data_IF_784376658155
#
_entry.id   IF_784376658155
#
_cell.length_a   1.000
_cell.length_b   1.000
_cell.length_c   1.000
_cell.angle_alpha   90.00
_cell.angle_beta   90.00
_cell.angle_gamma   90.00
#
_symmetry.space_group_name_H-M   'P 1'
#
loop_
_entity.id
_entity.type
_entity.pdbx_description
1 polymer ?
#
# COMPACT_ATOMS: atom_id res chain seq x y z
N UNK A 1 33.42 44.72 49.56
CA UNK A 1 32.21 45.81 48.54
C UNK A 1 32.85 45.75 46.93
N UNK A 2 31.33 45.36 46.33
CA UNK A 2 30.91 45.45 44.89
C UNK A 2 32.23 45.09 43.79
N UNK A 3 31.35 44.26 42.70
CA UNK A 3 30.47 43.95 42.39
C UNK A 3 30.58 42.65 41.31
N UNK A 4 29.88 41.44 41.78
CA UNK A 4 28.79 40.97 40.66
C UNK A 4 29.29 40.57 39.26
N UNK A 5 28.72 39.31 39.34
CA UNK A 5 28.04 38.46 37.76
C UNK A 5 28.27 39.34 36.66
N UNK A 6 28.74 37.97 35.38
CA UNK A 6 28.03 38.03 34.35
C UNK A 6 28.44 37.53 33.57
N UNK A 7 28.93 36.00 33.19
CA UNK A 7 28.87 35.65 31.81
C UNK A 7 28.09 34.56 31.60
N UNK A 8 27.31 34.73 30.65
CA UNK A 8 26.12 34.25 29.76
C UNK A 8 26.45 33.20 29.81
N UNK A 9 25.37 31.93 29.94
CA UNK A 9 25.72 30.63 29.39
C UNK A 9 25.28 30.46 27.87
N UNK A 10 26.01 29.96 27.04
CA UNK A 10 25.57 30.02 25.53
C UNK A 10 24.84 28.76 25.50
N UNK A 11 23.66 28.62 24.94
CA UNK A 11 22.86 27.69 24.70
C UNK A 11 22.79 27.19 23.50
N UNK A 12 22.94 25.94 23.00
CA UNK A 12 22.92 25.88 21.75
C UNK A 12 21.34 25.67 21.05
N UNK A 13 21.07 26.80 20.33
CA UNK A 13 20.01 26.75 19.97
C UNK A 13 19.14 25.78 18.44
N UNK A 14 20.85 25.43 18.14
CA UNK A 14 20.93 25.34 16.57
C UNK A 14 20.50 23.59 16.28
N UNK A 15 19.91 22.69 16.96
CA UNK A 15 19.16 21.46 16.53
C UNK A 15 17.14 21.32 16.43
N UNK A 16 16.77 22.59 17.04
CA UNK A 16 15.50 21.77 16.64
C UNK A 16 15.06 22.50 15.47
N UNK A 17 15.56 23.44 14.89
CA UNK A 17 15.16 23.96 13.41
C UNK A 17 14.76 23.25 12.09
N UNK A 18 15.89 21.98 11.87
CA UNK A 18 16.21 21.43 10.79
C UNK A 18 14.55 20.11 10.92
N UNK A 19 14.47 19.43 11.81
CA UNK A 19 13.10 18.87 12.04
C UNK A 19 11.34 18.95 11.63
N UNK A 20 11.30 20.30 11.57
CA UNK A 20 10.16 20.77 11.29
C UNK A 20 10.06 21.14 9.63
N UNK A 21 11.10 21.24 9.08
CA UNK A 21 11.05 21.12 7.65
C UNK A 21 10.36 20.08 6.81
N UNK A 22 10.78 19.00 7.37
CA UNK A 22 10.27 17.68 6.90
C UNK A 22 8.54 17.16 6.81
N UNK A 23 8.06 17.73 7.90
CA UNK A 23 7.03 17.78 7.75
C UNK A 23 5.40 18.67 7.10
N UNK A 24 6.51 19.91 6.49
CA UNK A 24 5.62 20.65 5.16
C UNK A 24 5.29 20.29 4.49
N UNK A 25 3.71 19.41 4.50
CA UNK A 25 2.93 18.93 3.13
C UNK A 25 2.75 20.08 2.55
N UNK A 26 3.02 20.25 1.24
CA UNK A 26 1.46 20.56 0.88
C UNK A 26 0.04 20.47 0.86
N UNK A 27 -1.08 21.54 1.57
CA UNK A 27 -2.00 21.51 1.80
C UNK A 27 -2.84 21.25 0.39
N UNK A 28 -3.63 19.99 0.38
CA UNK A 28 -4.51 19.67 -0.38
C UNK A 28 -5.50 20.99 -0.95
N UNK A 29 -5.52 21.09 -1.60
CA UNK A 29 -6.27 22.49 -2.60
C UNK A 29 -7.95 21.95 -1.93
N UNK A 30 -8.87 22.90 -1.19
CA UNK A 30 -9.90 22.58 -0.97
C UNK A 30 -11.29 22.84 -1.78
N UNK A 31 -11.51 21.28 -2.00
CA UNK A 31 -12.27 21.13 -3.20
C UNK A 31 -13.89 22.49 -3.25
N UNK A 32 -14.21 22.42 -3.86
CA UNK A 32 -15.49 23.05 -3.93
C UNK A 32 -16.86 22.10 -3.66
N UNK A 33 -17.15 22.22 -3.20
CA UNK A 33 -18.69 21.03 -1.96
C UNK A 33 -19.90 21.78 -2.27
N UNK A 34 -20.87 20.66 -3.31
CA UNK A 34 -22.09 21.43 -3.18
C UNK A 34 -23.09 20.48 -3.09
N UNK A 35 -23.94 20.92 -2.00
CA UNK A 35 -24.68 19.79 -1.66
C UNK A 35 -26.54 20.23 -2.35
N UNK A 36 -26.81 19.49 -3.52
CA UNK A 36 -27.68 19.53 -4.53
C UNK A 36 -29.23 19.27 -3.48
N UNK A 37 -30.54 20.07 -3.98
CA UNK A 37 -31.71 20.27 -3.43
C UNK A 37 -32.37 18.70 -3.19
N UNK A 38 -31.98 17.80 -4.26
CA UNK A 38 -31.77 16.26 -3.87
C UNK A 38 -31.29 15.25 -2.63
N UNK A 39 -30.25 16.22 -2.23
CA UNK A 39 -29.02 15.62 -0.93
C UNK A 39 -28.14 14.98 -1.72
N UNK A 40 -27.66 15.33 -3.23
CA UNK A 40 -26.40 14.34 -3.75
C UNK A 40 -25.17 15.58 -3.22
N UNK A 41 -23.94 15.12 -2.85
CA UNK A 41 -22.85 15.75 -3.48
C UNK A 41 -22.34 15.93 -4.23
N UNK A 42 -21.62 17.10 -5.22
CA UNK A 42 -20.84 17.37 -5.77
C UNK A 42 -19.41 17.76 -5.34
N UNK A 43 -18.48 17.13 -5.47
CA UNK A 43 -17.27 17.62 -5.06
C UNK A 43 -16.30 18.11 -6.46
N UNK A 44 -15.97 19.06 -6.54
CA UNK A 44 -15.44 19.44 -7.59
C UNK A 44 -13.53 20.18 -7.32
N UNK A 45 -12.83 20.09 -8.23
CA UNK A 45 -11.51 20.91 -8.05
C UNK A 45 -10.44 20.42 -6.86
N UNK A 46 -10.87 18.79 -6.22
CA UNK A 46 -9.92 18.36 -5.37
C UNK A 46 -8.50 18.08 -6.01
N UNK A 47 -7.20 18.28 -5.35
CA UNK A 47 -6.01 18.59 -5.18
C UNK A 47 -5.57 17.73 -4.10
N UNK A 48 -5.24 16.56 -4.11
CA UNK A 48 -4.55 15.19 -3.96
C UNK A 48 -2.87 15.24 -3.69
N UNK A 49 -2.35 16.22 -3.07
CA UNK A 49 -0.68 15.99 -3.29
C UNK A 49 -0.06 14.87 -2.84
N UNK A 50 1.20 14.26 -3.60
CA UNK A 50 1.59 12.71 -3.01
C UNK A 50 1.99 12.85 -1.86
N UNK A 51 2.20 12.64 -0.72
CA UNK A 51 2.44 12.47 0.49
C UNK A 51 4.26 12.63 0.56
N UNK A 52 4.23 13.79 1.54
CA UNK A 52 6.08 13.71 1.41
C UNK A 52 6.71 12.76 2.20
N UNK A 53 6.06 12.31 3.00
CA UNK A 53 6.43 10.75 4.03
C UNK A 53 6.59 9.52 2.58
N UNK A 54 5.99 9.39 1.87
CA UNK A 54 6.49 8.62 0.83
C UNK A 54 7.83 8.29 0.42
N UNK A 55 8.47 7.29 0.56
CA UNK A 55 10.12 7.13 -0.23
C UNK A 55 9.56 7.47 -1.51
N UNK A 56 10.79 7.91 -2.33
CA UNK A 56 10.95 8.05 -4.08
C UNK A 56 10.45 6.95 -4.42
N UNK A 57 10.80 5.63 -4.21
CA UNK A 57 10.33 4.59 -4.54
C UNK A 57 8.30 4.40 -4.78
N UNK A 58 8.03 5.06 -3.28
CA UNK A 58 6.82 4.50 -3.30
C UNK A 58 5.82 6.06 -3.85
N UNK A 59 6.74 6.97 -4.31
CA UNK A 59 5.91 8.34 -5.21
C UNK A 59 6.16 7.74 -6.60
N UNK A 60 6.90 6.85 -6.91
CA UNK A 60 6.63 6.14 -8.56
C UNK A 60 5.70 5.37 -8.48
N UNK A 61 5.71 4.40 -7.42
CA UNK A 61 4.36 3.47 -7.56
C UNK A 61 3.33 4.51 -7.42
N UNK A 62 2.87 5.06 -7.03
CA UNK A 62 2.01 5.82 -6.73
C UNK A 62 1.62 6.74 -8.58
N UNK A 63 2.27 7.16 -8.71
CA UNK A 63 2.56 7.87 -10.06
C UNK A 63 2.46 7.06 -10.96
N UNK A 64 2.29 5.92 -11.03
CA UNK A 64 1.82 5.11 -11.90
C UNK A 64 0.63 4.40 -11.95
N UNK A 65 -0.38 4.36 -10.95
CA UNK A 65 -1.41 4.20 -10.64
C UNK A 65 -2.64 5.00 -11.30
N UNK A 66 -3.34 4.86 -11.79
CA UNK A 66 -4.37 5.15 -11.81
C UNK A 66 -5.68 5.22 -11.05
N UNK A 67 -6.25 6.58 -10.74
CA UNK A 67 -7.02 6.79 -9.46
C UNK A 67 -7.78 5.95 -9.71
N UNK A 68 -8.10 4.93 -9.44
CA UNK A 68 -8.80 3.77 -8.94
C UNK A 68 -9.37 3.16 -7.54
N UNK A 69 -9.67 2.52 -7.32
CA UNK A 69 -10.62 1.56 -5.62
C UNK A 69 -9.54 1.51 -4.71
N UNK A 70 -8.44 2.18 -5.05
CA UNK A 70 -7.37 2.24 -4.01
C UNK A 70 -5.44 2.85 -4.44
N UNK A 71 -4.60 3.14 -3.29
CA UNK A 71 -3.68 3.60 -3.73
C UNK A 71 -2.87 2.27 -3.85
N UNK A 72 -2.02 1.69 -5.38
CA UNK A 72 -1.16 0.22 -5.51
C UNK A 72 -2.10 -1.00 -6.26
N UNK A 73 -3.60 -0.98 -6.71
CA UNK A 73 -3.75 -1.09 -7.30
C UNK A 73 -3.26 -1.46 -8.91
N UNK A 74 -1.99 -2.89 -8.93
CA UNK A 74 -1.57 -2.99 -10.42
C UNK A 74 -2.06 -2.54 -11.62
N UNK A 75 -3.48 -3.20 -11.57
CA UNK A 75 -4.45 -3.03 -12.62
C UNK A 75 -5.91 -3.02 -12.09
N UNK A 76 -6.93 -1.85 -13.21
CA UNK A 76 -8.11 -1.79 -12.52
C UNK A 76 -8.78 -3.46 -12.57
N UNK A 77 -10.07 -3.48 -11.99
CA UNK A 77 -10.88 -4.51 -12.31
C UNK A 77 -11.43 -4.44 -13.42
N UNK A 78 -11.62 -5.11 -14.36
CA UNK A 78 -12.23 -5.31 -15.96
C UNK A 78 -13.71 -4.75 -15.41
N UNK A 79 -14.31 -3.78 -16.31
CA UNK A 79 -15.47 -3.28 -16.08
C UNK A 79 -16.41 -3.92 -17.68
N UNK A 80 -17.59 -4.00 -17.51
CA UNK A 80 -18.35 -4.62 -18.79
C UNK A 80 -18.18 -6.22 -18.88
N UNK A 81 -17.95 -6.73 -18.32
CA UNK A 81 -17.78 -7.99 -18.56
C UNK A 81 -18.82 -8.49 -17.35
N UNK A 82 -19.91 -9.23 -17.70
CA UNK A 82 -21.38 -9.79 -17.55
C UNK A 82 -20.97 -11.11 -16.20
N UNK A 83 -19.88 -12.14 -17.07
CA UNK A 83 -19.89 -13.14 -16.55
C UNK A 83 -18.30 -13.17 -15.00
N UNK A 84 -18.26 -13.38 -13.90
CA UNK A 84 -17.64 -13.57 -12.76
C UNK A 84 -16.76 -14.04 -13.26
N UNK A 85 -16.67 -15.48 -13.58
CA UNK A 85 -15.32 -16.20 -14.11
C UNK A 85 -14.40 -15.47 -15.00
N UNK A 86 -15.61 -14.76 -16.11
CA UNK A 86 -14.26 -14.45 -17.23
C UNK A 86 -13.65 -12.91 -16.55
N UNK A 87 -14.31 -12.43 -15.55
CA UNK A 87 -13.53 -10.99 -14.98
C UNK A 87 -12.20 -11.83 -14.18
N UNK A 88 -12.91 -13.04 -13.33
CA UNK A 88 -11.47 -13.36 -12.11
C UNK A 88 -10.47 -13.78 -13.93
N UNK A 89 -10.37 -14.37 -14.41
CA UNK A 89 -9.43 -14.91 -15.63
C UNK A 89 -8.80 -13.86 -16.18
N UNK A 90 -9.47 -12.95 -16.57
CA UNK A 90 -8.83 -11.61 -17.30
C UNK A 90 -8.11 -11.00 -16.32
N UNK A 91 -8.79 -10.64 -15.05
CA UNK A 91 -7.84 -9.88 -14.00
C UNK A 91 -6.64 -10.71 -13.41
N UNK A 92 -6.52 -11.80 -13.04
CA UNK A 92 -5.39 -13.14 -12.92
C UNK A 92 -4.59 -12.91 -14.09
N UNK A 93 -4.55 -12.92 -15.07
CA UNK A 93 -3.53 -12.69 -16.76
C UNK A 93 -2.96 -11.19 -16.21
N UNK A 94 -3.72 -10.48 -16.21
CA UNK A 94 -3.18 -8.82 -15.96
C UNK A 94 -2.35 -8.70 -14.45
N UNK A 95 -2.82 -9.31 -13.34
CA UNK A 95 -1.73 -9.68 -12.51
C UNK A 95 -0.64 -10.83 -12.90
N UNK A 96 -0.38 -11.61 -13.61
CA UNK A 96 0.60 -12.39 -13.64
C UNK A 96 2.13 -12.03 -13.56
N UNK A 97 2.13 -10.88 -14.54
CA UNK A 97 3.52 -10.37 -14.19
C UNK A 97 3.83 -9.80 -12.72
N UNK A 98 2.88 -9.05 -11.88
CA UNK A 98 3.36 -8.48 -10.45
C UNK A 98 3.74 -10.46 -10.02
N UNK A 99 3.07 -11.18 -10.30
CA UNK A 99 3.22 -12.77 -9.53
C UNK A 99 4.54 -12.80 -9.91
N UNK A 100 4.44 -13.05 -11.27
CA UNK A 100 6.17 -13.31 -11.93
C UNK A 100 7.59 -12.71 -11.22
N UNK A 101 7.50 -11.55 -11.22
CA UNK A 101 8.31 -10.51 -10.29
C UNK A 101 8.17 -10.89 -9.13
N UNK A 102 7.47 -11.22 -7.95
CA UNK A 102 7.41 -11.57 -6.89
C UNK A 102 7.92 -13.05 -6.76
N UNK A 103 8.21 -13.49 -7.67
CA UNK A 103 8.79 -15.40 -7.12
C UNK A 103 9.97 -15.19 -7.40
N UNK A 104 10.40 -13.78 -8.49
CA UNK A 104 12.26 -13.38 -8.82
C UNK A 104 12.51 -12.95 -7.65
N UNK A 105 12.07 -11.55 -7.23
CA UNK A 105 12.24 -10.87 -6.03
C UNK A 105 12.43 -11.60 -4.44
N UNK A 106 11.64 -12.74 -4.30
CA UNK A 106 11.33 -13.43 -2.80
C UNK A 106 11.66 -15.16 -3.28
N UNK A 107 12.73 -15.80 -2.79
CA UNK A 107 13.35 -16.80 -3.19
C UNK A 107 12.13 -17.97 -1.92
N UNK A 108 11.06 -18.50 -2.61
CA UNK A 108 10.10 -19.13 -1.53
C UNK A 108 9.95 -20.34 -2.89
N UNK A 109 9.64 -21.79 -2.27
CA UNK A 109 8.94 -22.33 -2.77
C UNK A 109 7.64 -22.57 -2.58
N UNK A 110 6.36 -23.32 -3.22
CA UNK A 110 5.19 -22.97 -3.76
C UNK A 110 4.50 -24.21 -3.83
N UNK A 111 3.45 -25.01 -3.01
CA UNK A 111 2.98 -25.98 -3.40
C UNK A 111 1.70 -25.54 -3.03
N UNK A 112 0.85 -25.55 -4.30
CA UNK A 112 -0.98 -25.86 -4.36
C UNK A 112 -1.42 -27.58 -4.00
N UNK A 113 -2.04 -27.41 -2.60
CA UNK A 113 -2.59 -28.27 -2.01
C UNK A 113 -4.05 -28.22 -1.79
N UNK A 114 -4.53 -29.56 -1.04
CA UNK A 114 -5.52 -29.10 -0.62
C UNK A 114 -5.78 -29.59 0.91
N UNK A 115 -6.37 -28.76 1.85
CA UNK A 115 -6.54 -28.70 3.05
C UNK A 115 -8.41 -28.92 3.38
N UNK A 116 -8.58 -30.20 3.71
CA UNK A 116 -9.58 -31.00 4.44
C UNK A 116 -10.98 -30.35 3.39
N UNK A 117 -10.29 -30.56 2.29
CA UNK A 117 -11.42 -29.99 0.79
C UNK A 117 -11.38 -28.38 0.24
N UNK A 118 -10.50 -27.39 0.96
CA UNK A 118 -10.28 -26.38 0.83
C UNK A 118 -9.32 -26.36 0.06
N UNK A 119 -8.99 -26.08 -1.65
CA UNK A 119 -7.56 -25.60 -2.23
C UNK A 119 -7.24 -24.18 -1.52
N UNK A 120 -5.70 -24.90 -1.02
CA UNK A 120 -4.78 -23.94 -0.96
C UNK A 120 -3.53 -24.08 -1.23
N UNK A 121 -2.66 -23.01 -1.01
CA UNK A 121 -1.31 -22.66 -1.05
C UNK A 121 -0.10 -22.69 -0.09
N UNK A 122 0.72 -23.73 0.51
CA UNK A 122 1.67 -23.90 1.05
C UNK A 122 3.08 -23.09 0.86
N UNK A 123 3.60 -21.73 1.20
CA UNK A 123 4.42 -21.08 0.51
C UNK A 123 5.40 -20.99 2.23
N UNK A 124 6.84 -21.64 1.65
CA UNK A 124 7.88 -22.07 2.16
C UNK A 124 9.30 -21.20 1.80
N UNK A 125 9.63 -20.17 2.55
CA UNK A 125 11.06 -19.25 2.15
C UNK A 125 12.09 -20.89 1.62
N UNK A 126 13.08 -20.44 0.85
CA UNK A 126 13.55 -21.17 0.40
C UNK A 126 15.17 -21.80 1.00
N UNK A 127 14.90 -20.94 2.06
CA UNK A 127 16.40 -20.91 3.48
C UNK A 127 16.15 -21.87 4.50
N UNK A 128 14.66 -22.59 3.96
CA UNK A 128 13.84 -22.84 5.19
C UNK A 128 13.23 -22.23 6.54
N UNK A 129 12.37 -22.25 7.17
CA UNK A 129 11.53 -21.60 7.96
C UNK A 129 12.28 -21.59 9.46
N UNK A 130 12.71 -20.01 9.91
CA UNK A 130 13.67 -19.78 10.52
C UNK A 130 13.58 -20.25 12.33
N UNK A 131 14.12 -20.97 13.18
CA UNK A 131 13.96 -21.81 13.98
C UNK A 131 12.82 -21.03 15.12
N UNK A 132 13.05 -19.82 15.29
CA UNK A 132 12.00 -18.71 15.77
C UNK A 132 10.60 -18.89 15.59
N UNK A 133 10.56 -19.48 14.40
CA UNK A 133 8.95 -19.73 13.77
C UNK A 133 8.55 -21.08 13.19
N UNK A 134 9.40 -21.92 13.72
CA UNK A 134 8.69 -23.90 13.50
C UNK A 134 7.44 -24.05 13.77
N UNK A 135 7.24 -23.55 14.61
CA UNK A 135 5.62 -23.72 15.64
C UNK A 135 4.99 -22.87 15.53
N UNK A 136 5.29 -22.44 14.19
CA UNK A 136 4.10 -20.72 14.18
C UNK A 136 3.68 -20.90 12.16
N UNK A 137 2.66 -20.39 12.14
CA UNK A 137 2.08 -20.25 10.76
C UNK A 137 1.64 -19.12 10.66
N UNK A 138 1.81 -18.88 9.58
CA UNK A 138 0.91 -17.39 9.05
C UNK A 138 -0.38 -17.74 7.91
N UNK A 139 -1.42 -17.40 8.01
CA UNK A 139 -2.54 -17.90 7.26
C UNK A 139 -3.10 -16.22 6.59
N UNK A 140 -2.63 -16.65 5.21
CA UNK A 140 -3.07 -15.52 4.51
C UNK A 140 -4.17 -15.82 3.92
N UNK A 141 -5.56 -14.80 4.16
CA UNK A 141 -6.76 -14.74 3.55
C UNK A 141 -6.16 -13.76 2.16
N UNK A 142 -6.56 -14.21 0.98
CA UNK A 142 -6.18 -12.91 -0.20
C UNK A 142 -7.70 -11.77 -0.17
N UNK A 143 -7.30 -10.45 -0.49
CA UNK A 143 -8.22 -9.50 -0.74
C UNK A 143 -8.58 -9.84 -1.82
N UNK A 144 -9.34 -8.37 -2.37
CA UNK A 144 -9.95 -8.63 -3.73
C UNK A 144 -11.70 -8.50 -3.29
N UNK A 145 -12.14 -7.67 -2.13
CA UNK A 145 -13.39 -7.15 -2.05
C UNK A 145 -14.44 -8.55 -2.55
N UNK A 146 -14.26 -9.81 -2.02
CA UNK A 146 -14.74 -11.00 -2.15
C UNK A 146 -15.25 -11.34 -3.15
N UNK A 147 -14.62 -10.71 -4.26
CA UNK A 147 -14.94 -11.04 -5.79
C UNK A 147 -14.14 -11.48 -6.24
N UNK A 148 -12.86 -11.31 -5.93
CA UNK A 148 -11.65 -11.88 -6.67
C UNK A 148 -10.43 -12.09 -6.09
N UNK A 149 -9.08 -12.04 -5.91
CA UNK A 149 -7.91 -12.24 -5.24
C UNK A 149 -7.50 -13.92 -5.64
N UNK A 150 -8.12 -14.82 -6.11
CA UNK A 150 -8.00 -16.29 -6.26
C UNK A 150 -7.34 -15.71 -7.34
N UNK A 151 -5.90 -16.68 -7.21
CA UNK A 151 -5.08 -16.38 -8.36
C UNK A 151 -4.88 -15.07 -8.92
N UNK A 152 -5.16 -14.07 -8.52
CA UNK A 152 -4.81 -13.26 -8.93
C UNK A 152 -3.46 -11.97 -8.21
N UNK A 153 -3.19 -12.83 -6.95
CA UNK A 153 -2.48 -11.91 -5.92
C UNK A 153 -2.12 -12.41 -4.69
N UNK A 154 -2.00 -13.50 -4.19
CA UNK A 154 -2.07 -13.51 -2.73
C UNK A 154 -1.76 -15.47 -2.19
N UNK A 155 -1.62 -16.07 -3.78
CA UNK A 155 -1.92 -17.26 -3.87
C UNK A 155 -2.87 -18.95 -2.73
N UNK A 156 -3.68 -19.39 -3.78
CA UNK A 156 -4.65 -19.03 -4.23
C UNK A 156 -5.24 -18.22 -5.02
#
# INVERSE_FOLDING_TARGET
>A
MRNRFFYAAIVPVACFGAAAVLWSQPSATRPTVTINKDGSVAVQNAVVPLPALLSEGGKKVLMRATPTEGPGAPVPVPTGIADMAEVRRVYNENLKPNVDHMREVFPVDIEETTIAGISAAIITPKGGVPERNKNRLFLNGPGGGFRTGVRGNGLL
#
